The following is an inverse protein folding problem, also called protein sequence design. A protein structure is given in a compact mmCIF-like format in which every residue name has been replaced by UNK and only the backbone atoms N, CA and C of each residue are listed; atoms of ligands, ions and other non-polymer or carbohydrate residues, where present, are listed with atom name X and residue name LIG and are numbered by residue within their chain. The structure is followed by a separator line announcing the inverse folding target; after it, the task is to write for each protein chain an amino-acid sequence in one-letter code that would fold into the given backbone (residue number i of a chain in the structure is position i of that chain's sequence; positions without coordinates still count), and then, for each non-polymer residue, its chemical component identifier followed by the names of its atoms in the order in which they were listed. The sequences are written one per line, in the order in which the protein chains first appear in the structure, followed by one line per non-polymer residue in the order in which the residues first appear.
data_IF_313055507314
#
_entry.id   IF_313055507314
#
_cell.length_a   1.000
_cell.length_b   1.000
_cell.length_c   1.000
_cell.angle_alpha   90.00
_cell.angle_beta   90.00
_cell.angle_gamma   90.00
#
_symmetry.space_group_name_H-M   'P 1'
#
loop_
_entity.id
_entity.type
_entity.pdbx_description
1 polymer ?
#
# COMPACT_ATOMS: atom_id res chain seq x y z
N UNK A 1 -22.50 -6.41 0.43
CA UNK A 1 -23.19 -5.09 1.16
C UNK A 1 -23.83 -5.04 2.46
N UNK A 2 -22.95 -4.61 3.48
CA UNK A 2 -23.30 -4.02 4.94
C UNK A 2 -22.16 -3.49 5.97
N UNK A 3 -21.96 -2.41 6.04
CA UNK A 3 -20.99 -1.71 6.45
C UNK A 3 -21.60 -1.86 8.03
N UNK A 4 -20.86 -2.01 9.18
CA UNK A 4 -20.62 -2.07 10.62
C UNK A 4 -19.85 -0.81 11.03
N UNK A 5 -20.34 0.00 11.80
CA UNK A 5 -19.90 1.14 11.60
C UNK A 5 -19.86 0.81 13.66
N UNK A 6 -18.86 0.49 14.23
CA UNK A 6 -18.28 0.32 15.68
C UNK A 6 -18.34 1.77 16.14
N UNK A 7 -19.54 3.01 16.93
CA UNK A 7 -19.47 3.66 17.72
C UNK A 7 -18.56 3.48 18.82
N UNK A 8 -17.36 3.75 19.29
CA UNK A 8 -17.31 3.83 20.90
C UNK A 8 -18.11 4.44 22.03
N UNK A 9 -19.15 4.28 22.41
CA UNK A 9 -19.77 5.62 23.65
C UNK A 9 -18.72 5.50 24.71
N UNK A 10 -18.37 6.84 24.99
CA UNK A 10 -17.39 7.51 26.34
C UNK A 10 -19.31 8.35 27.04
N UNK A 11 -19.24 7.46 28.24
CA UNK A 11 -20.17 7.92 29.39
C UNK A 11 -19.41 9.14 29.93
N UNK A 12 -20.76 10.31 29.86
CA UNK A 12 -20.54 11.88 30.80
C UNK A 12 -22.28 11.66 31.39
N UNK A 13 -21.48 11.98 32.84
CA UNK A 13 -22.82 12.40 33.66
C UNK A 13 -23.42 13.28 33.69
N UNK A 14 -24.50 13.66 34.13
CA UNK A 14 -25.29 14.84 33.72
C UNK A 14 -25.65 15.85 34.65
N UNK A 15 -25.24 17.42 34.32
CA UNK A 15 -25.20 18.67 35.14
C UNK A 15 -26.19 19.44 34.48
N UNK A 16 -27.60 19.60 34.96
CA UNK A 16 -28.20 20.87 35.20
C UNK A 16 -28.38 21.65 33.88
N UNK A 17 -29.90 22.17 33.39
CA UNK A 17 -29.90 23.12 32.42
C UNK A 17 -29.55 24.45 33.34
N UNK A 18 -29.01 25.44 32.60
CA UNK A 18 -29.45 26.92 32.16
C UNK A 18 -29.51 27.22 31.18
N UNK A 19 -31.37 27.37 30.73
CA UNK A 19 -31.09 28.59 29.11
C UNK A 19 -30.91 29.49 29.35
N UNK A 20 -29.63 30.66 28.79
CA UNK A 20 -29.93 32.08 28.69
C UNK A 20 -30.78 32.18 27.49
N UNK A 21 -31.56 32.99 27.47
CA UNK A 21 -32.31 34.33 26.51
C UNK A 21 -31.68 34.33 24.79
N UNK A 22 -32.01 33.64 23.73
CA UNK A 22 -32.00 34.16 22.47
C UNK A 22 -31.48 35.54 22.63
N UNK A 23 -30.39 35.91 22.20
CA UNK A 23 -30.17 37.76 21.67
C UNK A 23 -30.08 37.54 19.87
N UNK A 24 -31.15 37.49 19.39
CA UNK A 24 -31.22 37.38 17.96
C UNK A 24 -30.40 38.45 17.60
N UNK A 25 -28.98 38.17 17.03
CA UNK A 25 -28.06 39.32 15.99
C UNK A 25 -28.84 39.45 15.13
N UNK A 26 -29.12 40.67 14.53
CA UNK A 26 -29.59 40.61 12.69
C UNK A 26 -28.03 40.04 11.91
N UNK A 27 -28.40 38.49 11.95
CA UNK A 27 -27.27 37.96 10.53
C UNK A 27 -27.54 39.09 9.29
N UNK A 28 -26.73 39.86 8.91
CA UNK A 28 -26.49 40.48 7.55
C UNK A 28 -25.71 39.14 7.00
N UNK A 29 -26.27 38.66 6.35
CA UNK A 29 -25.42 37.42 5.60
C UNK A 29 -25.21 37.78 4.13
N UNK A 30 -24.14 38.89 4.30
CA UNK A 30 -23.71 39.14 2.41
C UNK A 30 -23.05 37.96 2.35
N UNK A 31 -24.64 37.51 1.21
CA UNK A 31 -23.94 36.43 0.29
C UNK A 31 -23.27 36.67 -0.71
N UNK A 32 -22.37 36.15 -0.80
CA UNK A 32 -20.78 36.62 -1.31
C UNK A 32 -21.19 35.87 -2.27
N UNK A 33 -20.94 37.04 -3.61
CA UNK A 33 -21.36 36.45 -5.25
C UNK A 33 -20.29 35.32 -5.80
N UNK A 34 -20.47 34.81 -6.21
CA UNK A 34 -19.44 33.97 -6.97
C UNK A 34 -18.55 34.46 -7.77
N UNK A 35 -17.13 34.35 -8.05
CA UNK A 35 -16.06 34.87 -8.77
C UNK A 35 -16.49 34.54 -10.17
N UNK A 36 -17.58 35.47 -11.20
CA UNK A 36 -17.20 35.26 -12.28
C UNK A 36 -16.49 34.93 -12.96
N UNK A 37 -15.21 35.57 -13.19
CA UNK A 37 -14.23 35.50 -14.04
C UNK A 37 -13.78 33.73 -13.54
N UNK A 38 -13.67 33.64 -12.50
CA UNK A 38 -13.09 32.17 -11.68
C UNK A 38 -14.55 30.97 -12.40
N UNK A 39 -15.49 31.53 -12.27
CA UNK A 39 -16.91 30.11 -12.71
C UNK A 39 -15.92 30.05 -14.47
N UNK A 40 -16.43 31.10 -15.04
CA UNK A 40 -16.20 31.50 -16.59
C UNK A 40 -14.76 30.55 -17.01
N UNK A 41 -13.45 30.87 -16.20
CA UNK A 41 -12.32 30.19 -16.36
C UNK A 41 -12.46 28.49 -16.23
N UNK A 42 -12.84 27.98 -14.84
CA UNK A 42 -13.46 26.64 -15.47
C UNK A 42 -14.30 26.04 -16.31
N UNK A 43 -15.21 26.92 -16.39
CA UNK A 43 -16.00 26.16 -17.79
C UNK A 43 -15.43 26.36 -18.89
N UNK A 44 -14.38 26.86 -19.12
CA UNK A 44 -13.76 27.16 -20.79
C UNK A 44 -12.15 25.55 -20.85
N UNK A 45 -12.23 25.44 -19.01
CA UNK A 45 -11.39 23.92 -19.05
C UNK A 45 -12.23 23.02 -18.49
N UNK A 46 -13.65 23.35 -19.42
CA UNK A 46 -14.61 21.78 -19.05
C UNK A 46 -14.47 21.00 -17.89
N UNK A 47 -14.43 21.90 -16.60
CA UNK A 47 -14.57 21.63 -15.33
C UNK A 47 -16.16 21.50 -14.95
N UNK A 48 -16.49 20.30 -14.40
CA UNK A 48 -18.46 20.32 -13.47
C UNK A 48 -18.19 21.30 -13.18
N UNK A 49 -18.57 22.07 -13.01
CA UNK A 49 -18.89 23.43 -12.27
C UNK A 49 -20.22 22.83 -11.11
N UNK A 50 -20.78 21.78 -11.56
CA UNK A 50 -22.16 21.68 -10.80
C UNK A 50 -21.29 20.62 -9.21
N UNK A 51 -20.69 19.78 -10.24
CA UNK A 51 -19.72 19.22 -9.12
C UNK A 51 -19.07 20.44 -7.93
N UNK A 52 -18.30 21.03 -8.40
CA UNK A 52 -17.40 21.96 -7.49
C UNK A 52 -18.59 22.41 -6.36
N UNK A 53 -19.82 23.11 -6.57
CA UNK A 53 -20.34 23.72 -6.08
C UNK A 53 -21.22 23.06 -5.02
N UNK A 54 -21.57 21.61 -5.32
CA UNK A 54 -22.22 20.52 -4.18
C UNK A 54 -20.89 20.43 -3.38
N UNK A 55 -19.75 20.35 -3.74
CA UNK A 55 -18.52 19.65 -2.79
C UNK A 55 -18.12 20.99 -2.20
N UNK A 56 -17.89 22.05 -2.97
CA UNK A 56 -16.75 22.89 -2.55
C UNK A 56 -17.45 25.01 -2.88
N UNK A 57 -18.72 24.68 -2.39
CA UNK A 57 -19.15 26.01 -3.58
C UNK A 57 -18.24 27.24 -2.93
N UNK A 58 -17.95 26.95 -1.39
CA UNK A 58 -17.50 28.39 -1.22
C UNK A 58 -16.03 28.74 -2.13
N UNK A 59 -15.32 27.58 -2.16
CA UNK A 59 -14.11 28.40 -3.64
C UNK A 59 -14.32 29.09 -4.34
N UNK A 60 -15.79 29.16 -4.70
CA UNK A 60 -16.01 29.66 -6.35
C UNK A 60 -16.21 31.02 -5.64
N UNK A 61 -16.46 31.52 -4.42
CA UNK A 61 -16.62 33.01 -3.88
C UNK A 61 -15.28 33.44 -3.55
N UNK A 62 -14.02 32.94 -3.70
CA UNK A 62 -13.07 33.25 -3.09
C UNK A 62 -12.61 34.51 -4.10
N UNK A 63 -11.71 35.51 -3.43
CA UNK A 63 -11.10 36.02 -4.46
C UNK A 63 -9.34 36.37 -3.84
N UNK A 64 -8.44 36.47 -4.44
CA UNK A 64 -8.13 36.01 -5.43
C UNK A 64 -8.27 34.29 -6.19
N UNK A 65 -8.91 34.43 -7.08
CA UNK A 65 -8.54 32.83 -7.69
C UNK A 65 -7.41 32.61 -9.03
N UNK A 66 -6.34 32.12 -9.16
CA UNK A 66 -5.94 31.66 -9.98
C UNK A 66 -5.77 30.14 -11.31
N UNK A 67 -7.22 30.17 -11.42
CA UNK A 67 -7.45 29.47 -12.35
C UNK A 67 -6.22 29.19 -13.53
N UNK A 68 -5.89 29.92 -14.23
CA UNK A 68 -5.27 30.12 -15.16
C UNK A 68 -4.23 29.43 -15.26
N UNK A 69 -3.35 30.12 -14.07
CA UNK A 69 -1.89 30.13 -13.32
C UNK A 69 -1.75 28.55 -13.02
N UNK A 70 -3.01 27.91 -12.27
CA UNK A 70 -2.70 26.52 -12.00
C UNK A 70 -2.96 25.39 -13.32
N UNK A 71 -3.83 25.93 -14.15
CA UNK A 71 -4.22 25.31 -15.57
C UNK A 71 -2.50 25.38 -16.44
N UNK A 72 -2.02 26.40 -16.55
CA UNK A 72 -0.79 26.83 -17.21
C UNK A 72 0.32 26.03 -16.56
N UNK A 73 0.30 25.70 -15.27
CA UNK A 73 1.49 25.41 -14.30
C UNK A 73 1.18 23.73 -14.62
N UNK A 74 -0.25 23.17 -15.16
CA UNK A 74 -0.15 21.70 -14.90
C UNK A 74 -0.10 21.37 -16.39
N UNK A 75 -0.16 22.43 -17.33
CA UNK A 75 -0.16 22.59 -18.94
C UNK A 75 1.49 22.24 -19.03
N UNK A 76 2.51 22.50 -18.78
CA UNK A 76 3.98 22.94 -18.77
C UNK A 76 4.50 21.90 -17.78
N UNK A 77 3.76 21.14 -17.30
CA UNK A 77 4.11 19.67 -16.85
C UNK A 77 3.61 18.14 -17.83
N UNK A 78 3.10 18.48 -18.42
CA UNK A 78 2.42 18.24 -20.66
C UNK A 78 0.91 17.17 -19.34
N UNK A 79 0.21 17.99 -18.79
CA UNK A 79 -0.97 17.52 -18.37
C UNK A 79 -1.69 17.94 -19.42
N UNK A 80 -2.79 17.05 -20.13
CA UNK A 80 -3.92 17.10 -21.08
C UNK A 80 -5.11 18.02 -20.30
N UNK A 81 -5.93 19.07 -21.04
CA UNK A 81 -6.56 19.61 -20.42
C UNK A 81 -7.89 18.27 -19.97
N UNK A 82 -7.98 17.24 -20.23
CA UNK A 82 -9.06 16.27 -19.52
C UNK A 82 -8.95 16.16 -17.70
N UNK A 83 -7.01 16.13 -17.68
CA UNK A 83 -6.30 15.48 -16.43
C UNK A 83 -6.48 17.05 -15.61
N UNK A 84 -6.24 18.40 -16.16
CA UNK A 84 -6.42 19.62 -15.35
C UNK A 84 -8.36 19.59 -14.76
N UNK A 85 -9.10 19.44 -15.90
CA UNK A 85 -10.45 19.25 -15.32
C UNK A 85 -10.80 18.10 -14.15
N UNK A 86 -9.77 17.25 -14.34
CA UNK A 86 -10.24 16.08 -13.72
C UNK A 86 -9.66 16.36 -11.83
N UNK A 87 -8.52 17.27 -11.67
CA UNK A 87 -7.86 17.84 -11.06
C UNK A 87 -8.29 18.54 -10.26
N UNK A 88 -8.93 19.74 -10.84
CA UNK A 88 -10.18 20.48 -10.44
C UNK A 88 -11.48 20.51 -9.68
N UNK A 89 -11.66 19.76 -10.47
CA UNK A 89 -12.86 19.09 -9.92
C UNK A 89 -12.67 18.54 -8.45
N UNK A 90 -11.62 17.18 -8.32
CA UNK A 90 -11.06 16.86 -7.09
C UNK A 90 -10.63 17.45 -6.04
N UNK A 91 -10.13 18.55 -6.39
CA UNK A 91 -9.60 19.60 -5.35
C UNK A 91 -9.49 20.78 -6.04
N UNK A 92 -10.64 21.67 -5.75
CA UNK A 92 -10.86 23.07 -6.36
C UNK A 92 -10.14 24.27 -5.76
N UNK A 93 -9.62 23.87 -4.33
CA UNK A 93 -8.69 24.62 -3.46
C UNK A 93 -7.57 24.71 -4.29
N UNK A 94 -6.96 24.20 -5.28
CA UNK A 94 -6.04 24.16 -6.11
C UNK A 94 -5.48 25.72 -6.47
N UNK A 95 -7.17 25.99 -7.09
CA UNK A 95 -7.29 27.73 -7.46
C UNK A 95 -6.94 28.71 -6.63
N UNK A 96 -6.62 28.37 -5.27
CA UNK A 96 -6.44 29.06 -4.23
C UNK A 96 -4.57 29.32 -3.71
N UNK A 97 -4.37 28.62 -4.32
CA UNK A 97 -2.89 28.41 -4.51
C UNK A 97 -2.04 29.65 -4.97
N UNK A 98 -1.16 30.60 -4.31
CA UNK A 98 -0.37 31.33 -5.21
C UNK A 98 0.35 31.19 -6.20
N UNK A 99 0.41 31.35 -7.25
CA UNK A 99 1.44 31.17 -8.41
C UNK A 99 2.88 30.84 -7.87
N UNK A 100 3.53 31.68 -6.83
CA UNK A 100 4.43 31.63 -6.34
C UNK A 100 4.67 30.17 -5.10
N UNK A 101 3.65 30.16 -4.61
CA UNK A 101 3.60 29.02 -3.78
C UNK A 101 3.98 27.62 -4.73
N UNK A 102 3.05 27.56 -5.74
CA UNK A 102 2.99 26.37 -6.94
C UNK A 102 4.31 26.44 -7.62
N UNK A 103 4.94 27.11 -7.70
CA UNK A 103 6.35 27.54 -8.56
C UNK A 103 7.36 26.73 -7.55
N UNK A 104 7.37 27.41 -6.03
CA UNK A 104 8.20 26.62 -4.91
C UNK A 104 7.80 24.86 -5.18
N UNK A 105 6.84 24.73 -5.50
CA UNK A 105 6.18 23.07 -4.64
C UNK A 105 6.51 22.41 -6.22
N UNK A 106 6.38 22.54 -7.32
CA UNK A 106 6.53 22.32 -8.18
C UNK A 106 8.16 22.10 -8.23
N UNK A 107 9.33 23.08 -8.22
CA UNK A 107 10.51 22.50 -7.62
C UNK A 107 10.59 21.99 -6.04
N UNK A 108 10.23 21.46 -5.69
CA UNK A 108 10.35 21.13 -4.08
C UNK A 108 10.28 19.40 -5.42
N UNK A 109 8.60 19.15 -5.59
CA UNK A 109 8.55 17.59 -5.58
C UNK A 109 9.37 17.30 -7.33
N UNK A 110 10.12 18.52 -8.06
CA UNK A 110 10.86 18.30 -9.24
C UNK A 110 11.98 17.36 -8.86
N UNK A 111 12.52 17.84 -7.36
CA UNK A 111 14.14 17.47 -6.84
C UNK A 111 14.08 16.23 -6.68
N UNK A 112 13.52 14.97 -6.63
CA UNK A 112 12.80 14.17 -6.21
C UNK A 112 12.68 12.85 -7.49
N UNK A 113 11.39 13.77 -8.00
CA UNK A 113 10.45 13.54 -9.23
C UNK A 113 10.94 13.96 -10.72
N UNK A 114 12.01 13.39 -10.95
CA UNK A 114 12.72 14.28 -11.82
C UNK A 114 11.92 14.69 -13.55
N UNK A 115 10.79 13.28 -14.06
CA UNK A 115 9.74 13.52 -15.05
C UNK A 115 8.46 14.27 -15.04
N UNK A 116 8.59 15.47 -15.48
CA UNK A 116 7.03 16.18 -15.39
C UNK A 116 6.00 15.56 -15.38
N UNK A 117 5.97 14.75 -16.86
CA UNK A 117 4.52 13.58 -16.83
C UNK A 117 4.26 12.51 -15.56
N UNK A 118 5.39 12.62 -14.27
CA UNK A 118 5.18 11.50 -13.51
C UNK A 118 4.68 11.95 -12.10
N UNK A 119 4.86 13.61 -12.25
CA UNK A 119 4.64 14.22 -10.99
C UNK A 119 3.21 14.74 -11.34
N UNK A 120 2.51 15.26 -12.64
CA UNK A 120 1.73 14.92 -13.39
C UNK A 120 0.28 13.70 -12.65
N UNK A 121 1.31 12.70 -12.83
CA UNK A 121 0.32 11.49 -12.56
C UNK A 121 0.05 11.52 -10.78
N UNK A 122 1.29 12.13 -10.19
CA UNK A 122 1.09 11.81 -8.58
C UNK A 122 0.03 13.03 -8.84
N UNK A 123 -0.07 13.98 -9.08
CA UNK A 123 -0.61 15.04 -8.73
C UNK A 123 -2.24 14.81 -8.95
N UNK A 124 -2.52 14.31 -10.33
CA UNK A 124 -3.98 13.85 -10.32
C UNK A 124 -4.74 12.62 -9.37
N UNK A 125 -4.14 12.04 -8.69
CA UNK A 125 -3.66 10.64 -7.87
C UNK A 125 -4.44 11.61 -6.36
N UNK A 126 -3.41 12.58 -5.81
CA UNK A 126 -3.31 12.93 -5.11
C UNK A 126 -2.91 14.93 -4.75
N UNK A 127 -4.28 15.58 -5.41
CA UNK A 127 -3.56 17.06 -5.38
C UNK A 127 -3.54 17.91 -4.35
N UNK A 128 -4.55 17.30 -3.48
CA UNK A 128 -4.07 17.98 -2.20
C UNK A 128 -2.90 17.59 -1.48
N UNK A 129 -2.48 16.81 -1.81
CA UNK A 129 -0.97 16.68 -1.38
C UNK A 129 0.18 17.78 -1.97
N UNK A 130 0.01 18.14 -2.93
CA UNK A 130 0.67 19.22 -3.88
C UNK A 130 0.18 20.44 -3.84
N UNK A 131 -1.44 20.80 -3.60
CA UNK A 131 -2.02 22.33 -3.37
C UNK A 131 -1.98 22.51 -1.89
N UNK A 132 -0.86 22.25 -1.63
CA UNK A 132 -0.98 22.73 0.27
C UNK A 132 -0.79 23.91 0.77
N UNK A 133 -0.90 23.90 1.92
CA UNK A 133 -0.61 25.25 2.37
C UNK A 133 1.02 25.54 3.10
N UNK A 134 1.77 26.73 3.40
CA UNK A 134 2.93 26.94 3.68
C UNK A 134 3.16 25.79 4.67
N UNK A 135 2.34 25.29 5.84
CA UNK A 135 3.03 24.39 6.71
C UNK A 135 3.53 22.86 6.30
N UNK A 136 2.93 23.04 5.61
CA UNK A 136 2.86 21.46 4.91
C UNK A 136 4.17 21.34 3.74
N UNK A 137 4.13 22.22 3.12
CA UNK A 137 5.27 22.49 2.28
C UNK A 137 6.80 22.50 2.99
N UNK A 138 6.83 23.06 4.17
CA UNK A 138 7.86 23.06 4.93
C UNK A 138 8.25 21.54 5.52
N UNK A 139 7.00 20.64 5.82
CA UNK A 139 7.19 19.68 6.46
C UNK A 139 7.34 18.40 5.26
N UNK A 140 7.26 18.94 4.05
CA UNK A 140 7.39 17.91 3.23
C UNK A 140 8.73 18.38 2.27
N UNK A 141 9.31 19.38 2.77
CA UNK A 141 10.91 19.39 2.42
C UNK A 141 11.62 18.90 3.29
N UNK A 142 11.50 19.02 4.52
CA UNK A 142 11.92 18.35 5.88
C UNK A 142 12.34 16.96 5.43
N UNK A 143 11.15 16.10 5.03
CA UNK A 143 10.68 14.90 4.71
C UNK A 143 11.94 15.11 4.18
N UNK A 144 11.87 15.05 2.87
CA UNK A 144 12.55 15.10 1.40
C UNK A 144 14.14 14.90 1.97
N UNK A 145 14.25 15.55 2.91
CA UNK A 145 15.78 16.23 3.24
C UNK A 145 16.02 14.95 4.57
N UNK A 146 14.97 14.35 5.37
CA UNK A 146 15.32 13.50 6.15
C UNK A 146 15.46 12.26 5.31
N UNK A 147 14.73 11.79 4.50
CA UNK A 147 14.71 10.31 4.15
C UNK A 147 16.06 10.58 3.01
N UNK A 148 16.62 11.41 2.03
CA UNK A 148 17.98 11.64 1.84
C UNK A 148 19.06 11.49 2.84
N UNK A 149 19.07 11.85 4.12
CA UNK A 149 19.89 11.74 5.34
C UNK A 149 20.27 9.77 5.78
N UNK A 150 18.35 9.28 5.64
CA UNK A 150 18.65 8.13 5.93
C UNK A 150 19.02 7.38 4.84
N UNK A 151 19.29 7.91 3.48
CA UNK A 151 20.50 7.49 1.99
C UNK A 151 18.60 6.60 1.22
N UNK A 152 17.35 7.18 1.43
CA UNK A 152 16.63 6.59 0.52
C UNK A 152 17.04 7.60 -0.66
N UNK A 153 16.82 6.86 -2.25
CA UNK A 153 17.62 7.23 -3.24
C UNK A 153 16.10 8.14 -3.76
N UNK A 154 16.27 8.97 -4.47
CA UNK A 154 15.15 9.52 -5.12
C UNK A 154 13.98 8.92 -5.61
N UNK A 155 14.86 7.81 -6.36
CA UNK A 155 13.17 6.92 -6.98
C UNK A 155 12.67 6.07 -5.89
N UNK A 156 13.35 5.53 -4.73
CA UNK A 156 12.04 5.19 -3.60
C UNK A 156 11.57 6.66 -3.02
N UNK A 157 11.84 7.81 -2.94
CA UNK A 157 11.45 8.62 -2.04
C UNK A 157 10.18 9.17 -3.28
N UNK A 158 10.42 9.01 -4.54
CA UNK A 158 9.19 9.75 -5.30
C UNK A 158 8.39 8.39 -5.66
N UNK A 159 8.54 7.03 -5.19
CA UNK A 159 7.67 5.98 -5.21
C UNK A 159 6.96 6.53 -4.09
N UNK A 160 7.43 6.90 -2.31
CA UNK A 160 6.55 6.93 -1.60
C UNK A 160 5.29 8.22 -2.19
N UNK A 161 5.84 9.55 -2.41
CA UNK A 161 5.19 10.67 -2.97
C UNK A 161 4.15 10.08 -3.58
N UNK A 162 4.29 8.89 -5.05
CA UNK A 162 3.52 8.26 -5.64
C UNK A 162 1.93 7.47 -4.93
N UNK A 163 2.36 7.14 -3.65
CA UNK A 163 1.74 5.89 -3.11
C UNK A 163 1.54 6.37 -1.95
N UNK A 164 1.67 6.90 -1.19
CA UNK A 164 1.76 7.39 0.60
C UNK A 164 2.18 8.81 0.67
N UNK A 165 1.44 9.47 -0.31
CA UNK A 165 2.27 11.48 -0.04
C UNK A 165 2.14 11.92 1.20
N UNK A 166 1.05 11.77 2.33
CA UNK A 166 0.42 11.81 3.20
C UNK A 166 1.61 12.03 4.23
N UNK A 167 2.53 10.69 4.10
CA UNK A 167 3.87 11.03 4.74
C UNK A 167 4.73 12.04 4.72
N UNK A 168 4.48 12.87 3.81
CA UNK A 168 5.42 14.13 3.55
C UNK A 168 4.37 15.34 4.05
N UNK A 169 3.33 15.18 4.21
CA UNK A 169 2.81 16.48 5.22
C UNK A 169 2.96 16.33 6.38
N UNK A 170 3.53 15.09 7.14
CA UNK A 170 3.14 15.04 8.37
C UNK A 170 4.89 15.61 8.97
N UNK A 171 4.77 16.52 10.26
CA UNK A 171 5.80 16.67 11.07
C UNK A 171 6.99 15.59 10.83
N UNK A 172 8.30 15.64 10.29
CA UNK A 172 9.39 15.03 10.26
C UNK A 172 9.49 14.27 11.41
N UNK A 173 9.53 14.83 12.58
CA UNK A 173 9.41 13.77 14.01
C UNK A 173 8.87 12.66 13.97
N UNK A 174 7.80 12.77 13.37
CA UNK A 174 7.05 10.66 13.15
C UNK A 174 7.39 10.21 11.93
N UNK A 175 8.06 10.63 11.15
CA UNK A 175 8.60 9.76 10.39
C UNK A 175 10.03 9.08 11.15
N UNK A 176 10.99 10.28 11.95
CA UNK A 176 12.17 10.31 12.76
C UNK A 176 11.88 8.83 13.83
N UNK A 177 10.30 8.85 14.53
CA UNK A 177 10.29 7.81 15.42
C UNK A 177 10.08 6.35 14.91
N UNK A 178 9.40 6.49 13.92
CA UNK A 178 8.73 5.22 13.08
C UNK A 178 10.07 4.36 12.68
N UNK A 179 11.06 5.36 11.92
CA UNK A 179 11.96 4.51 11.35
C UNK A 179 13.39 3.97 12.36
N UNK A 180 13.69 5.07 13.54
CA UNK A 180 14.38 4.44 14.39
C UNK A 180 13.33 3.59 15.38
N UNK A 181 12.15 3.27 15.35
CA UNK A 181 11.70 1.93 15.82
C UNK A 181 11.58 1.01 15.36
N UNK A 182 11.71 0.82 13.81
CA UNK A 182 11.79 -0.25 12.72
C UNK A 182 13.29 -0.63 12.83
N UNK A 183 14.71 0.33 13.15
CA UNK A 183 16.11 0.72 13.20
C UNK A 183 16.06 -0.68 14.51
N UNK A 184 15.56 0.21 15.44
CA UNK A 184 16.11 -0.39 16.70
C UNK A 184 15.22 -2.05 17.21
N UNK A 185 14.33 -2.00 16.28
CA UNK A 185 13.65 -3.64 16.25
C UNK A 185 14.57 -4.59 15.39
N UNK A 186 14.94 -3.85 14.55
CA UNK A 186 15.21 -4.87 13.56
C UNK A 186 16.52 -5.48 14.71
N UNK A 187 17.78 -4.50 14.91
CA UNK A 187 18.98 -4.92 15.75
C UNK A 187 18.55 -5.26 16.74
N UNK A 188 17.68 -5.34 17.88
CA UNK A 188 17.09 -6.00 18.71
C UNK A 188 16.77 -7.75 18.73
N UNK A 189 16.04 -7.69 17.42
CA UNK A 189 15.91 -9.18 17.37
C UNK A 189 16.82 -9.95 16.17
N UNK A 190 18.03 -9.59 16.48
CA UNK A 190 19.40 -10.16 15.47
C UNK A 190 19.51 -9.68 14.27
N UNK A 191 19.13 -8.64 13.81
CA UNK A 191 19.45 -8.33 12.64
C UNK A 191 20.68 -7.33 12.57
N UNK A 192 21.80 -7.63 11.43
CA UNK A 192 23.31 -6.87 11.32
C UNK A 192 22.90 -5.81 10.85
N UNK A 193 23.67 -4.80 11.58
CA UNK A 193 23.79 -3.02 10.78
C UNK A 193 23.97 -3.38 9.42
N UNK A 194 25.27 -4.01 9.04
CA UNK A 194 25.62 -3.96 8.00
C UNK A 194 24.59 -3.79 6.56
N UNK A 195 23.69 -4.71 6.64
CA UNK A 195 22.63 -5.12 6.34
C UNK A 195 21.27 -4.07 6.47
N UNK A 196 21.14 -3.69 7.40
CA UNK A 196 20.38 -2.80 7.85
C UNK A 196 19.19 -1.59 6.95
N UNK A 197 20.54 -1.08 6.29
CA UNK A 197 19.69 0.32 5.16
C UNK A 197 18.98 -0.71 4.50
N UNK A 198 20.06 -1.55 3.19
CA UNK A 198 19.06 -2.35 2.39
C UNK A 198 17.59 -3.39 2.46
N UNK A 199 17.29 -3.62 4.36
CA UNK A 199 16.40 -4.16 4.73
C UNK A 199 15.32 -2.92 4.63
N UNK A 200 15.74 -1.44 5.35
CA UNK A 200 15.30 -0.48 5.71
C UNK A 200 14.24 -0.09 4.15
N UNK A 201 15.29 0.14 3.36
CA UNK A 201 14.97 0.45 1.65
C UNK A 201 13.59 -0.38 1.13
N UNK A 202 13.83 -1.69 1.35
CA UNK A 202 13.21 -2.70 0.85
C UNK A 202 11.84 -3.07 1.57
N UNK A 203 11.88 -2.58 3.09
CA UNK A 203 10.53 -2.68 3.68
C UNK A 203 9.66 -1.41 3.12
N UNK A 204 10.59 -0.03 3.13
CA UNK A 204 9.67 1.10 2.71
C UNK A 204 9.27 1.21 1.37
N UNK A 205 10.09 0.64 -0.04
CA UNK A 205 9.71 0.44 -1.04
C UNK A 205 8.32 -0.45 -0.91
N UNK A 206 8.61 -1.57 -0.18
CA UNK A 206 7.47 -2.86 -0.03
C UNK A 206 5.87 -2.14 0.48
N UNK A 207 6.39 -1.54 1.52
CA UNK A 207 5.07 -0.74 2.42
C UNK A 207 5.61 0.56 2.62
N UNK A 208 5.05 1.26 1.96
CA UNK A 208 4.76 2.89 2.09
C UNK A 208 4.27 3.37 3.46
N UNK A 209 3.11 3.02 3.27
CA UNK A 209 2.29 3.22 4.40
C UNK A 209 2.58 2.95 5.96
N UNK A 210 3.38 2.58 5.95
CA UNK A 210 4.42 1.71 7.54
C UNK A 210 4.63 2.97 8.34
N UNK A 211 5.24 4.27 7.47
CA UNK A 211 5.36 5.42 8.04
C UNK A 211 4.24 6.37 8.45
N UNK A 212 3.09 5.99 8.13
CA UNK A 212 1.53 6.55 9.14
C UNK A 212 0.95 5.78 9.79
N UNK A 213 1.64 4.65 10.52
CA UNK A 213 1.33 3.47 11.39
C UNK A 213 1.77 4.91 12.74
N UNK A 214 1.46 4.08 14.09
CA UNK A 214 1.89 4.22 15.38
C UNK A 214 3.04 3.34 15.50
N UNK A 215 3.98 3.85 16.39
CA UNK A 215 5.53 3.10 16.11
C UNK A 215 4.96 1.80 17.67
N UNK A 216 4.32 2.13 18.45
CA UNK A 216 3.81 1.35 19.29
C UNK A 216 2.69 0.18 18.45
N UNK A 217 2.68 -0.10 17.95
CA UNK A 217 1.79 -0.97 16.87
C UNK A 217 2.94 -2.15 16.65
N UNK A 218 4.10 -1.31 16.07
CA UNK A 218 4.89 -2.73 15.81
C UNK A 218 5.44 -3.59 17.18
N UNK A 219 5.41 -2.66 17.95
CA UNK A 219 6.02 -3.44 19.41
C UNK A 219 4.85 -4.62 20.05
N UNK A 220 4.07 -3.91 20.07
CA UNK A 220 2.62 -5.03 20.68
C UNK A 220 2.77 -5.63 19.48
N UNK A 221 2.50 -5.95 18.50
CA UNK A 221 2.63 -7.35 17.72
C UNK A 221 3.77 -8.04 17.79
N UNK A 222 4.94 -7.49 17.56
CA UNK A 222 5.86 -8.36 18.09
C UNK A 222 6.26 -9.38 19.52
N UNK A 223 5.54 -8.72 20.50
CA UNK A 223 5.37 -8.59 21.89
C UNK A 223 4.21 -10.25 21.56
N UNK A 224 3.36 -9.18 21.01
CA UNK A 224 2.13 -10.82 20.81
C UNK A 224 2.53 -11.97 20.54
N UNK A 225 3.22 -11.67 18.95
CA UNK A 225 4.03 -13.29 18.52
C UNK A 225 5.24 -13.72 19.45
N UNK A 226 6.09 -13.06 20.03
CA UNK A 226 6.85 -13.68 20.96
C UNK A 226 6.31 -14.38 22.20
N UNK A 227 4.97 -13.84 22.58
CA UNK A 227 3.90 -14.68 23.95
C UNK A 227 3.44 -16.06 23.34
N UNK A 228 3.24 -15.97 21.93
CA UNK A 228 3.08 -17.28 20.71
C UNK A 228 4.06 -17.85 20.57
N UNK A 229 4.96 -17.91 21.50
CA UNK A 229 6.23 -18.39 21.36
C UNK A 229 7.21 -18.42 20.21
N UNK A 230 7.37 -17.31 19.05
CA UNK A 230 8.38 -16.91 18.53
C UNK A 230 9.56 -16.28 19.34
N UNK A 231 10.92 -16.83 18.46
CA UNK A 231 11.73 -16.95 18.93
C UNK A 231 12.41 -15.15 18.09
N UNK A 232 13.32 -14.73 18.89
CA UNK A 232 13.67 -13.26 17.93
C UNK A 232 14.36 -13.20 16.51
N UNK A 233 15.09 -14.66 16.51
CA UNK A 233 15.19 -15.03 14.49
C UNK A 233 14.33 -15.29 14.05
N UNK A 234 12.95 -15.79 14.08
CA UNK A 234 11.86 -16.11 13.70
C UNK A 234 11.32 -15.08 13.70
N UNK A 235 11.17 -14.16 14.74
CA UNK A 235 10.37 -12.73 14.55
C UNK A 235 10.91 -11.96 13.46
N UNK A 236 12.62 -11.86 13.02
CA UNK A 236 13.16 -11.13 12.71
C UNK A 236 13.30 -11.64 10.85
N UNK A 237 13.01 -12.76 10.99
CA UNK A 237 12.05 -13.56 9.46
C UNK A 237 10.68 -12.88 9.19
N UNK A 238 9.73 -12.89 9.54
CA UNK A 238 8.89 -12.42 9.55
C UNK A 238 8.34 -11.16 9.59
N UNK A 239 9.00 -10.39 10.19
CA UNK A 239 9.28 -8.79 10.28
C UNK A 239 9.70 -8.39 8.41
N UNK A 240 10.46 -9.23 7.85
CA UNK A 240 11.11 -9.07 6.92
C UNK A 240 10.02 -10.05 5.91
N UNK A 241 9.41 -10.89 6.41
CA UNK A 241 8.71 -11.66 5.13
C UNK A 241 7.21 -10.84 5.22
N UNK A 242 6.65 -10.55 6.10
CA UNK A 242 5.50 -9.61 6.08
C UNK A 242 5.72 -8.35 5.52
N UNK A 243 6.70 -7.42 4.97
CA UNK A 243 7.21 -6.38 4.38
C UNK A 243 6.43 -5.02 4.87
N UNK A 244 6.53 -5.24 6.27
CA UNK A 244 5.97 -3.98 6.71
C UNK A 244 4.00 -4.30 7.47
N UNK A 245 3.16 -4.95 7.07
CA UNK A 245 2.07 -5.57 7.48
C UNK A 245 2.19 -5.88 8.77
N UNK A 246 3.14 -6.21 9.33
CA UNK A 246 3.17 -6.05 10.62
C UNK A 246 2.58 -5.30 11.93
N UNK A 247 2.65 -4.19 11.09
CA UNK A 247 2.03 -2.76 11.93
C UNK A 247 0.45 -2.69 11.61
N UNK A 248 -0.14 -3.89 10.65
CA UNK A 248 -1.51 -3.64 10.42
C UNK A 248 -2.30 -4.88 10.96
N UNK A 249 -1.36 -6.16 11.66
CA UNK A 249 -2.13 -7.22 12.55
C UNK A 249 -2.85 -6.88 13.44
N UNK A 250 -4.08 -7.84 13.47
CA UNK A 250 -4.49 -7.38 14.84
C UNK A 250 -4.57 -8.80 15.61
N UNK A 251 -4.12 -8.45 16.56
CA UNK A 251 -3.93 -9.85 17.73
C UNK A 251 -5.48 -10.68 17.75
N UNK A 252 -5.96 -9.99 18.04
CA UNK A 252 -7.57 -11.17 18.17
C UNK A 252 -7.80 -11.70 16.92
N UNK A 253 -7.92 -10.84 15.80
CA UNK A 253 -7.73 -11.41 14.07
C UNK A 253 -6.70 -12.87 13.79
N UNK A 254 -5.31 -12.60 14.55
CA UNK A 254 -4.54 -13.25 14.65
C UNK A 254 -4.62 -15.47 15.39
N UNK A 255 -5.01 -14.75 16.14
CA UNK A 255 -5.65 -15.75 17.15
C UNK A 255 -6.73 -16.49 16.68
N UNK A 256 -7.86 -15.90 16.20
CA UNK A 256 -8.67 -16.70 15.70
C UNK A 256 -8.58 -17.24 14.13
N UNK A 257 -7.45 -16.66 13.38
CA UNK A 257 -6.99 -17.37 12.06
C UNK A 257 -6.27 -18.08 12.74
N UNK A 258 -5.19 -18.11 13.08
CA UNK A 258 -3.82 -19.40 13.51
C UNK A 258 -4.85 -20.68 14.40
N UNK A 259 -5.84 -20.23 15.07
CA UNK A 259 -7.02 -21.54 15.64
C UNK A 259 -7.61 -21.98 14.58
N UNK A 260 -8.36 -21.35 13.84
CA UNK A 260 -9.07 -22.05 12.46
C UNK A 260 -7.54 -22.87 11.16
N UNK A 261 -6.64 -22.46 11.27
CA UNK A 261 -5.54 -22.89 10.46
C UNK A 261 -4.80 -24.09 11.28
N UNK A 262 -4.44 -23.81 12.10
CA UNK A 262 -4.88 -25.35 13.26
C UNK A 262 -5.63 -26.24 13.33
N UNK A 263 -6.59 -25.93 13.17
CA UNK A 263 -7.67 -27.11 13.05
C UNK A 263 -7.51 -27.68 12.00
N UNK A 264 -7.87 -26.99 10.61
CA UNK A 264 -7.89 -27.44 9.34
C UNK A 264 -6.81 -28.37 8.90
N UNK A 265 -5.67 -27.99 9.29
CA UNK A 265 -4.67 -28.64 9.34
C UNK A 265 -3.96 -30.01 9.74
N UNK A 266 -4.83 -29.63 11.12
CA UNK A 266 -4.88 -31.18 12.00
C UNK A 266 -3.25 -30.70 12.68
N UNK A 267 -2.74 -29.85 12.57
CA UNK A 267 -0.98 -29.88 12.89
C UNK A 267 -0.96 -29.70 14.67
N UNK A 268 0.10 -29.47 15.12
CA UNK A 268 0.42 -29.28 16.44
C UNK A 268 0.76 -27.41 15.94
N UNK A 269 0.90 -27.64 17.65
CA UNK A 269 1.26 -25.58 18.04
C UNK A 269 2.65 -25.45 16.76
N UNK A 270 3.60 -26.21 17.62
CA UNK A 270 5.38 -26.40 16.75
C UNK A 270 4.93 -26.24 15.27
N UNK A 271 4.53 -27.05 14.45
CA UNK A 271 3.99 -27.65 13.42
C UNK A 271 3.14 -26.38 12.82
N UNK A 272 2.16 -25.78 13.45
CA UNK A 272 1.82 -24.16 12.85
C UNK A 272 2.67 -23.42 12.82
N UNK A 273 3.28 -23.01 14.03
CA UNK A 273 4.61 -21.99 13.42
C UNK A 273 5.62 -22.01 12.73
N UNK A 274 6.14 -23.39 12.12
CA UNK A 274 6.88 -23.33 10.97
C UNK A 274 5.80 -23.03 9.88
N UNK A 275 4.66 -23.71 10.03
CA UNK A 275 4.49 -22.87 8.62
C UNK A 275 3.75 -21.48 8.23
N UNK A 276 3.74 -21.17 9.26
CA UNK A 276 3.42 -19.40 9.36
C UNK A 276 4.80 -18.85 9.51
N UNK A 277 5.62 -19.19 9.47
CA UNK A 277 7.14 -18.57 9.15
C UNK A 277 7.06 -19.00 7.84
N UNK A 278 6.68 -19.70 7.13
CA UNK A 278 6.80 -20.35 5.61
C UNK A 278 5.83 -19.20 4.22
N UNK A 279 4.71 -19.33 5.40
CA UNK A 279 3.35 -18.26 4.61
C UNK A 279 2.87 -17.93 6.11
N UNK A 280 3.31 -16.61 5.91
CA UNK A 280 2.92 -15.34 7.22
C UNK A 280 1.82 -14.76 6.36
N UNK A 281 1.35 -15.02 5.39
CA UNK A 281 -0.47 -14.85 5.11
C UNK A 281 -1.31 -14.89 6.01
N UNK A 282 -1.14 -16.42 7.18
CA UNK A 282 -2.17 -16.90 7.71
C UNK A 282 -2.05 -16.00 9.12
N UNK A 283 -0.87 -14.72 9.28
CA UNK A 283 -1.00 -14.05 10.25
C UNK A 283 -2.34 -12.43 9.55
N UNK A 284 -2.64 -12.26 7.88
CA UNK A 284 -2.93 -11.42 8.49
C UNK A 284 -4.69 -11.57 7.52
N UNK A 285 -4.37 -13.08 6.86
CA UNK A 285 -6.24 -13.09 6.28
C UNK A 285 -6.89 -13.73 7.28
N UNK A 286 -8.09 -12.67 7.37
CA UNK A 286 -9.38 -13.43 8.00
C UNK A 286 -9.80 -14.54 7.71
N UNK A 287 -10.43 -15.42 8.67
CA UNK A 287 -10.93 -16.68 8.77
C UNK A 287 -11.58 -16.98 7.06
N UNK A 288 -12.52 -16.04 6.95
CA UNK A 288 -13.75 -16.43 5.45
C UNK A 288 -12.88 -16.34 4.10
N UNK A 289 -11.52 -15.76 4.29
CA UNK A 289 -10.71 -15.75 3.65
C UNK A 289 -9.59 -16.74 3.80
N UNK A 290 -9.25 -17.28 4.40
CA UNK A 290 -8.54 -18.26 4.49
C UNK A 290 -9.27 -19.69 4.09
N UNK A 291 -10.48 -19.94 4.85
CA UNK A 291 -11.55 -20.62 4.34
C UNK A 291 -11.88 -20.80 2.95
N UNK A 292 -11.91 -19.60 2.15
CA UNK A 292 -12.32 -19.57 1.16
C UNK A 292 -11.30 -20.85 0.17
N UNK A 293 -9.79 -20.20 0.63
CA UNK A 293 -9.05 -20.90 0.17
C UNK A 293 -8.21 -21.96 0.43
N UNK A 294 -8.68 -22.49 1.70
CA UNK A 294 -8.49 -23.95 1.82
C UNK A 294 -9.29 -24.36 1.00
N UNK A 295 -10.91 -24.26 1.00
CA UNK A 295 -12.10 -25.02 0.25
C UNK A 295 -11.55 -25.05 -1.09
N UNK A 296 -10.75 -23.99 -1.74
CA UNK A 296 -10.86 -23.87 -3.46
C UNK A 296 -9.41 -24.91 -3.55
N UNK A 297 -8.50 -25.32 -2.69
CA UNK A 297 -7.58 -25.66 -2.72
C UNK A 297 -7.84 -27.41 -2.79
N UNK A 298 -9.03 -27.66 -1.82
CA UNK A 298 -9.60 -28.85 -1.44
C UNK A 298 -10.22 -29.62 -2.38
N UNK A 299 -10.97 -28.73 -2.83
CA UNK A 299 -11.70 -29.00 -4.40
C UNK A 299 -11.42 -28.85 -5.55
N UNK A 300 -10.13 -28.68 -5.76
CA UNK A 300 -9.22 -28.96 -6.80
C UNK A 300 -8.07 -29.90 -6.46
N UNK A 301 -9.06 -30.83 -5.42
CA UNK A 301 -8.05 -32.40 -4.92
C UNK A 301 -6.84 -32.35 -4.31
N UNK A 302 -6.30 -31.27 -3.47
CA UNK A 302 -5.52 -31.46 -3.26
C UNK A 302 -5.64 -32.04 -1.73
N UNK A 303 -4.77 -32.35 -0.81
CA UNK A 303 -4.32 -33.17 0.35
C UNK A 303 -4.21 -32.18 1.35
N UNK A 304 -4.49 -32.20 2.71
CA UNK A 304 -3.88 -31.63 3.57
C UNK A 304 -2.31 -31.56 4.19
N UNK A 305 -1.55 -32.62 3.61
CA UNK A 305 -0.50 -32.76 4.02
C UNK A 305 0.40 -32.26 3.06
N UNK A 306 0.08 -31.89 1.60
CA UNK A 306 0.30 -30.93 0.44
C UNK A 306 0.48 -29.91 0.59
N UNK A 307 -0.36 -29.33 1.41
CA UNK A 307 -0.66 -28.19 1.58
C UNK A 307 0.34 -27.61 2.65
N UNK A 308 0.50 -28.83 4.11
CA UNK A 308 1.50 -28.59 4.96
C UNK A 308 2.91 -28.07 3.98
N UNK A 309 3.28 -29.23 3.29
CA UNK A 309 4.74 -29.27 2.29
C UNK A 309 5.06 -27.87 1.85
N UNK A 310 3.50 -27.07 1.28
CA UNK A 310 3.66 -25.74 0.21
C UNK A 310 2.71 -24.81 0.77
N UNK A 311 2.72 -23.96 1.69
CA UNK A 311 1.85 -23.44 2.73
C UNK A 311 1.40 -21.95 1.91
N UNK A 312 2.53 -22.07 0.98
CA UNK A 312 2.87 -20.75 0.02
C UNK A 312 1.69 -20.48 -0.33
N UNK A 313 1.26 -21.73 -1.43
CA UNK A 313 0.05 -21.75 -1.85
C UNK A 313 -1.05 -20.77 -1.24
N UNK A 314 -1.42 -20.69 -0.18
CA UNK A 314 -2.18 -20.29 0.60
C UNK A 314 -2.37 -18.80 0.57
N UNK A 315 -1.23 -18.48 -0.10
CA UNK A 315 -1.08 -16.96 -0.32
C UNK A 315 -1.88 -16.57 -1.91
N UNK A 316 -2.24 -17.64 -2.80
CA UNK A 316 -2.83 -17.57 -3.99
C UNK A 316 -4.40 -17.67 -3.71
N UNK A 317 -5.39 -16.22 -4.27
CA UNK A 317 -6.41 -16.60 -5.01
C UNK A 317 -6.67 -18.22 -5.82
N UNK A 318 -7.87 -18.26 -5.12
CA UNK A 318 -8.69 -19.43 -5.33
C UNK A 318 -8.42 -19.70 -6.96
N UNK A 319 -8.86 -18.30 -7.69
CA UNK A 319 -9.09 -18.34 -9.45
C UNK A 319 -7.61 -18.41 -9.86
N UNK A 320 -6.39 -17.86 -9.33
CA UNK A 320 -5.67 -18.05 -9.38
C UNK A 320 -5.05 -19.60 -9.51
N UNK A 321 -4.91 -20.33 -8.67
CA UNK A 321 -4.95 -21.91 -7.95
C UNK A 321 -5.45 -22.51 -9.79
N UNK A 322 -6.48 -22.48 -9.44
CA UNK A 322 -7.41 -22.97 -10.22
C UNK A 322 -6.92 -22.88 -11.82
N UNK A 323 -6.77 -21.37 -12.40
CA UNK A 323 -6.43 -21.11 -13.27
C UNK A 323 -5.09 -22.00 -13.88
N UNK A 324 -3.95 -21.67 -12.85
CA UNK A 324 -2.57 -22.26 -12.92
C UNK A 324 -2.72 -24.21 -13.19
N UNK A 325 -3.97 -24.69 -12.33
CA UNK A 325 -3.72 -26.01 -12.50
C UNK A 325 -4.12 -26.65 -13.66
N UNK A 326 -5.30 -25.90 -14.36
CA UNK A 326 -5.56 -26.02 -15.42
C UNK A 326 -4.68 -25.69 -16.71
N UNK A 327 -4.00 -24.53 -16.56
CA UNK A 327 -2.84 -24.23 -17.39
C UNK A 327 -1.75 -26.14 -17.46
N UNK A 328 -1.48 -26.37 -16.17
CA UNK A 328 -0.62 -27.20 -16.29
C UNK A 328 -0.60 -28.23 -16.35
N UNK A 329 -2.48 -29.13 -16.66
CA UNK A 329 -3.29 -29.78 -17.01
C UNK A 329 -3.04 -29.89 -18.29
N UNK A 330 -3.13 -28.84 -19.30
CA UNK A 330 -2.57 -28.69 -20.80
C UNK A 330 -1.69 -28.76 -21.04
N UNK A 331 -0.29 -28.99 -20.00
CA UNK A 331 0.95 -29.30 -20.45
C UNK A 331 1.45 -30.88 -19.83
N UNK A 332 0.43 -31.48 -19.35
CA UNK A 332 0.43 -33.19 -19.09
C UNK A 332 1.48 -32.95 -17.61
N UNK A 333 1.26 -31.94 -16.75
CA UNK A 333 1.33 -31.72 -15.48
C UNK A 333 0.05 -32.00 -14.78
N UNK A 334 0.41 -32.68 -13.73
CA UNK A 334 -0.88 -32.92 -12.76
C UNK A 334 -0.48 -32.21 -11.22
N UNK A 335 -0.85 -31.25 -10.58
CA UNK A 335 -0.49 -30.92 -9.11
C UNK A 335 -1.14 -31.72 -8.30
N UNK A 336 -2.13 -32.78 -8.56
CA UNK A 336 -2.51 -33.60 -7.47
C UNK A 336 -1.65 -34.91 -7.07
N UNK A 337 -0.54 -35.02 -8.21
CA UNK A 337 0.00 -36.22 -7.89
C UNK A 337 1.30 -35.27 -7.94
N UNK A 338 2.11 -33.90 -8.45
CA UNK A 338 3.15 -33.09 -8.61
C UNK A 338 3.40 -32.34 -7.67
N UNK A 339 4.30 -31.85 -7.12
CA UNK A 339 4.87 -30.84 -6.05
C UNK A 339 3.66 -29.18 -6.17
N UNK A 340 3.39 -28.59 -5.29
CA UNK A 340 2.10 -27.33 -5.49
C UNK A 340 3.45 -26.44 -5.45
N UNK A 341 4.62 -26.43 -5.13
CA UNK A 341 5.54 -25.33 -5.46
C UNK A 341 5.59 -24.41 -7.10
N UNK A 342 5.10 -25.71 -7.91
CA UNK A 342 4.73 -25.29 -9.56
C UNK A 342 3.54 -23.96 -9.29
N UNK A 343 2.63 -24.12 -8.31
CA UNK A 343 1.43 -22.98 -8.22
C UNK A 343 2.31 -21.87 -7.45
N UNK A 344 3.53 -21.70 -7.31
CA UNK A 344 3.80 -19.97 -6.74
C UNK A 344 4.39 -19.24 -7.01
N UNK A 345 4.86 -18.19 -6.80
CA UNK A 345 5.39 -17.03 -7.45
C UNK A 345 4.17 -15.96 -8.74
N UNK A 346 5.37 -14.97 -9.12
CA UNK A 346 4.62 -13.97 -9.43
C UNK A 346 4.11 -14.69 -11.03
N UNK A 347 2.77 -14.17 -11.66
CA UNK A 347 2.84 -14.53 -12.91
C UNK A 347 3.53 -14.74 -14.09
N UNK A 348 4.58 -13.87 -14.03
CA UNK A 348 5.80 -14.23 -14.50
C UNK A 348 6.66 -15.22 -14.48
N UNK A 349 6.62 -15.99 -13.28
CA UNK A 349 7.79 -16.98 -12.36
C UNK A 349 6.81 -18.03 -13.14
N UNK A 350 5.75 -17.79 -12.72
CA UNK A 350 4.81 -19.11 -13.23
C UNK A 350 4.23 -19.11 -15.12
N UNK A 351 4.21 -18.08 -15.69
CA UNK A 351 4.75 -18.55 -17.06
C UNK A 351 5.86 -18.30 -17.40
N UNK A 352 7.50 -18.33 -17.13
CA UNK A 352 8.68 -18.88 -17.07
C UNK A 352 8.79 -20.73 -16.89
N UNK A 353 8.31 -20.81 -15.40
CA UNK A 353 8.19 -22.19 -15.23
C UNK A 353 7.89 -23.18 -16.29
N UNK A 354 6.62 -23.51 -16.19
CA UNK A 354 5.79 -24.07 -17.40
C UNK A 354 6.58 -23.70 -18.93
N UNK A 355 6.86 -22.36 -19.38
CA UNK A 355 7.45 -22.49 -20.60
C UNK A 355 8.76 -23.60 -20.58
N UNK A 356 8.95 -23.61 -19.81
CA UNK A 356 10.11 -24.55 -19.90
C UNK A 356 9.53 -26.23 -19.83
N UNK A 357 8.57 -26.62 -19.49
CA UNK A 357 7.84 -27.26 -19.53
C UNK A 357 7.40 -27.69 -20.87
N UNK A 358 7.09 -26.64 -21.89
CA UNK A 358 6.54 -27.15 -22.99
C UNK A 358 7.90 -27.38 -23.71
N UNK A 359 9.25 -26.97 -23.47
CA UNK A 359 10.90 -26.85 -24.50
C UNK A 359 11.38 -28.50 -23.95
N UNK A 360 10.70 -29.13 -22.63
CA UNK A 360 11.18 -30.32 -22.26
C UNK A 360 10.49 -31.67 -23.34
N UNK A 361 9.11 -31.03 -23.55
CA UNK A 361 8.27 -32.01 -24.50
C UNK A 361 8.74 -32.21 -25.69
N UNK A 362 8.93 -30.94 -26.52
CA UNK A 362 9.38 -30.91 -27.60
C UNK A 362 11.14 -31.23 -27.96
N UNK A 363 12.02 -31.38 -26.98
CA UNK A 363 13.54 -32.05 -26.79
C UNK A 363 13.10 -33.45 -27.05
N UNK A 364 14.05 -34.14 -28.37
CA UNK A 364 13.62 -35.59 -28.92
C UNK A 364 14.32 -36.34 -27.72
N UNK A 365 13.48 -37.38 -27.74
CA UNK A 365 14.28 -38.57 -26.09
C UNK A 365 15.66 -39.07 -26.82
N UNK A 366 16.60 -38.65 -28.15
CA UNK A 366 17.64 -38.63 -28.20
C UNK A 366 18.37 -37.59 -28.32
N UNK A 367 19.48 -38.31 -27.57
CA UNK A 367 21.24 -37.55 -27.40
C UNK A 367 21.81 -38.47 -28.20
N UNK A 368 22.29 -37.73 -29.30
CA UNK A 368 23.33 -38.94 -29.90
C UNK A 368 23.95 -38.69 -29.07
N UNK A 369 24.62 -39.26 -28.33
CA UNK A 369 26.12 -39.73 -27.97
C UNK A 369 26.95 -39.82 -28.72
N UNK A 370 28.30 -39.75 -29.57
CA UNK A 370 29.30 -39.98 -29.96
C UNK A 370 29.54 -41.13 -30.53
N UNK A 371 29.92 -41.57 -31.71
CA UNK A 371 30.11 -42.98 -31.59
C UNK A 371 31.20 -43.68 -31.00
N UNK A 372 31.60 -44.11 -30.19
CA UNK A 372 33.01 -45.30 -29.58
C UNK A 372 33.42 -45.88 -30.40
N UNK A 373 34.66 -44.80 -31.28
CA UNK A 373 35.88 -45.70 -32.03
C UNK A 373 35.84 -46.85 -31.21
N UNK A 374 35.70 -48.41 -31.25
CA UNK A 374 36.14 -49.28 -31.41
C UNK A 374 37.81 -49.51 -32.01
N UNK A 375 38.91 -49.14 -31.81
CA UNK A 375 40.04 -49.61 -32.61
C UNK A 375 40.31 -50.79 -32.23
N UNK A 376 40.56 -51.91 -33.03
CA UNK A 376 41.37 -53.04 -33.76
C UNK A 376 42.46 -52.80 -34.06
#
# INVERSE_FOLDING_TARGET
MLRLVTASLYLRSPRTQVIPLLHVRPCTSFIQQENTVAVDALYNLCVDISKVRKQKGWVLRQSPAYVSETAALLRDMGASESIIARVLELYPEAILCKPEEMDAQRKLWMSVCPKPMDLVGIIEKFPSSFFTSSSDHDNQKANILYFQSIHLNKRIISKLMATAPQSFSQPVKQNEEMIQMLQKTFLDLGGREDNMKVWLQKLITQNPYVLSKVPEALHNNLVFLRDNGFTSSELLQLLTKLKGFVTELNPESIKHSLSYSQEILGCTEAELRQIVLECPALLYYPVPILAERFKGLLAAGMSIEKIMETPTVLELTTQIVQYRIQKLRSYGYDAQTGSLQVLNGTKKDFEKSYGQLHLRRERPLFNPVAPLTTED
#
